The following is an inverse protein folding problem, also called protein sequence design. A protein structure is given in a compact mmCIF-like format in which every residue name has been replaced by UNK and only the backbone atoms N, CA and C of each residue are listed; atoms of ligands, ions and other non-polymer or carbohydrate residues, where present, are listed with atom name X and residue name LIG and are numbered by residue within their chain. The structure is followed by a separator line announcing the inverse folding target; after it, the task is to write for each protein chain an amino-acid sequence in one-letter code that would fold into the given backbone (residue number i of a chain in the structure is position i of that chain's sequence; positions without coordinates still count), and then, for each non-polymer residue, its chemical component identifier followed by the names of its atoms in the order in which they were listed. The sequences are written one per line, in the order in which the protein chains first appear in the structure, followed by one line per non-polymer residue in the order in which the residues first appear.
data_IF_359332720656
#
_entry.id   IF_359332720656
#
_cell.length_a   1.000
_cell.length_b   1.000
_cell.length_c   1.000
_cell.angle_alpha   90.00
_cell.angle_beta   90.00
_cell.angle_gamma   90.00
#
_symmetry.space_group_name_H-M   'P 1'
#
loop_
_entity.id
_entity.type
_entity.pdbx_description
1 polymer ?
#
# COMPACT_ATOMS: atom_id res chain seq x y z
N UNK A 1 18.73 -7.86 -11.09
CA UNK A 1 17.67 -7.31 -10.17
C UNK A 1 18.21 -6.06 -9.21
N UNK A 2 17.06 -5.05 -9.05
CA UNK A 2 17.75 -3.93 -8.44
C UNK A 2 18.06 -4.19 -7.05
N UNK A 3 18.71 -4.17 -6.29
CA UNK A 3 18.95 -4.15 -4.62
C UNK A 3 18.85 -3.08 -3.85
N UNK A 4 18.50 -2.51 -2.88
CA UNK A 4 18.42 -1.73 -2.00
C UNK A 4 19.57 -1.94 -0.92
N UNK A 5 20.23 -1.03 -0.04
CA UNK A 5 21.18 -1.70 0.67
C UNK A 5 20.13 -1.19 1.99
N UNK A 6 21.02 -1.92 3.01
CA UNK A 6 19.95 -1.60 4.64
C UNK A 6 21.40 -1.85 5.52
N UNK A 7 21.32 -1.15 6.63
CA UNK A 7 21.96 -0.97 7.64
C UNK A 7 21.21 -0.66 9.05
N UNK A 8 21.21 -1.23 9.82
CA UNK A 8 20.09 -1.21 11.29
C UNK A 8 21.48 -1.18 12.47
N UNK A 9 21.23 0.06 12.95
CA UNK A 9 21.93 -0.01 14.08
C UNK A 9 21.33 0.29 15.75
N UNK A 10 21.68 -0.87 16.60
CA UNK A 10 21.34 -1.08 17.80
C UNK A 10 21.80 -0.52 18.50
N UNK A 11 21.66 0.48 19.08
CA UNK A 11 21.99 1.30 20.25
C UNK A 11 21.46 0.56 21.69
N UNK A 12 22.44 0.18 23.07
CA UNK A 12 22.61 -0.21 23.96
C UNK A 12 22.48 0.90 25.02
N UNK A 13 21.56 1.49 25.65
CA UNK A 13 21.29 2.66 26.30
C UNK A 13 22.33 2.37 27.63
N UNK A 14 22.35 1.47 28.18
CA UNK A 14 22.85 0.86 28.83
C UNK A 14 24.58 0.92 29.22
N UNK A 15 24.67 0.06 28.20
CA UNK A 15 26.36 -0.12 27.79
C UNK A 15 26.81 0.63 26.83
N UNK A 16 26.43 1.00 26.17
CA UNK A 16 26.70 2.04 25.24
C UNK A 16 27.29 1.52 23.81
N UNK A 17 26.72 0.11 23.55
CA UNK A 17 27.11 -0.99 22.30
C UNK A 17 26.32 -0.16 21.28
N UNK A 18 27.17 -0.18 20.16
CA UNK A 18 26.26 -0.11 19.11
C UNK A 18 26.54 -1.42 18.57
N UNK A 19 25.24 -2.55 17.42
CA UNK A 19 25.26 -3.32 17.21
C UNK A 19 25.01 -3.08 16.01
N UNK A 20 25.60 -3.21 14.80
CA UNK A 20 25.44 -3.08 13.11
C UNK A 20 25.03 -4.07 12.87
N UNK A 21 23.83 -4.27 12.07
CA UNK A 21 23.42 -5.25 11.32
C UNK A 21 23.03 -4.67 9.67
N UNK A 22 24.11 -5.13 8.40
CA UNK A 22 23.87 -4.98 7.01
C UNK A 22 23.35 -6.40 6.48
N UNK A 23 22.89 -5.83 5.72
CA UNK A 23 22.02 -6.75 4.53
C UNK A 23 21.44 -6.18 3.13
N UNK A 24 21.38 -6.76 1.83
CA UNK A 24 20.74 -6.00 0.64
C UNK A 24 19.13 -6.99 0.45
N UNK A 25 18.63 -5.58 0.08
CA UNK A 25 17.31 -6.32 0.02
C UNK A 25 16.75 -6.20 -1.47
N UNK A 26 15.61 -6.59 -1.65
CA UNK A 26 14.95 -7.08 -3.03
C UNK A 26 13.90 -6.05 -3.35
N UNK A 27 14.10 -5.67 -4.70
CA UNK A 27 12.91 -4.70 -5.03
C UNK A 27 11.94 -5.40 -5.36
N UNK A 28 10.75 -6.01 -5.01
CA UNK A 28 9.73 -6.73 -5.51
C UNK A 28 9.01 -6.32 -6.70
N UNK A 29 7.91 -6.87 -7.34
CA UNK A 29 6.74 -6.28 -8.20
C UNK A 29 5.69 -5.56 -7.83
N UNK A 30 5.78 -5.46 -6.52
CA UNK A 30 4.72 -4.27 -5.71
C UNK A 30 5.19 -2.46 -6.41
N UNK A 31 6.28 -2.26 -6.80
CA UNK A 31 6.52 -1.04 -7.28
C UNK A 31 6.10 -0.82 -8.56
N UNK A 32 6.13 -1.95 -9.21
CA UNK A 32 5.51 -1.98 -10.92
C UNK A 32 3.61 -2.07 -10.47
N UNK A 33 3.65 -2.94 -9.58
CA UNK A 33 2.04 -2.84 -9.67
C UNK A 33 1.76 -1.71 -9.24
N UNK A 34 1.81 -0.48 -8.42
CA UNK A 34 1.64 0.32 -7.87
C UNK A 34 1.49 1.46 -8.88
N UNK A 35 2.79 1.47 -9.79
CA UNK A 35 3.06 2.52 -10.87
C UNK A 35 2.25 2.30 -12.20
N UNK A 36 1.91 0.75 -12.37
CA UNK A 36 1.05 0.38 -13.14
C UNK A 36 -0.60 0.68 -13.26
N UNK A 37 -1.15 0.72 -11.66
CA UNK A 37 -2.35 1.40 -11.51
C UNK A 37 -2.30 2.87 -11.17
N UNK A 38 -1.53 3.54 -11.53
CA UNK A 38 -1.42 4.83 -12.11
C UNK A 38 -1.38 5.29 -12.75
N UNK A 39 -1.35 4.43 -13.99
CA UNK A 39 -1.31 4.51 -15.62
C UNK A 39 -2.08 4.22 -16.16
N UNK A 40 -3.04 3.14 -15.72
CA UNK A 40 -4.41 2.19 -16.29
C UNK A 40 -5.73 3.13 -15.55
N UNK A 41 -5.25 3.52 -14.80
CA UNK A 41 -7.05 4.11 -14.22
C UNK A 41 -6.75 5.73 -15.12
N UNK A 42 -6.11 6.53 -15.77
CA UNK A 42 -5.97 7.46 -16.62
C UNK A 42 -5.88 8.80 -15.95
N UNK A 43 -5.24 9.67 -16.06
CA UNK A 43 -4.68 11.05 -15.56
C UNK A 43 -5.87 12.23 -15.81
N UNK A 44 -6.84 12.07 -15.49
CA UNK A 44 -7.89 12.95 -15.85
C UNK A 44 -8.55 12.97 -14.12
N UNK A 45 -8.11 13.37 -13.00
CA UNK A 45 -8.80 14.17 -12.08
C UNK A 45 -7.78 14.30 -10.72
N UNK A 46 -6.89 13.15 -10.37
CA UNK A 46 -5.54 13.40 -9.40
C UNK A 46 -4.57 12.42 -9.75
N UNK A 47 -3.68 13.57 -10.04
CA UNK A 47 -2.26 12.82 -10.45
C UNK A 47 -1.65 11.70 -9.80
N UNK A 48 -2.09 10.42 -9.84
CA UNK A 48 -1.67 9.62 -8.96
C UNK A 48 -0.15 9.20 -8.98
N UNK A 49 0.95 9.90 -9.63
CA UNK A 49 2.14 9.98 -9.99
C UNK A 49 2.71 11.02 -9.17
N UNK A 50 1.93 11.66 -8.39
CA UNK A 50 2.53 12.79 -7.45
C UNK A 50 2.23 12.17 -6.23
N UNK A 51 1.65 10.90 -6.22
CA UNK A 51 1.14 10.20 -4.80
C UNK A 51 3.01 9.19 -4.91
N UNK A 52 2.88 8.84 -5.73
CA UNK A 52 4.12 7.58 -5.85
C UNK A 52 5.32 8.36 -6.29
N UNK A 53 5.83 9.70 -6.79
CA UNK A 53 7.45 10.31 -7.29
C UNK A 53 7.28 11.15 -6.58
N UNK A 54 8.51 11.75 -6.05
CA UNK A 54 9.48 10.78 -6.29
C UNK A 54 9.58 9.57 -5.87
N UNK A 55 9.74 7.84 -6.48
CA UNK A 55 9.91 7.05 -5.42
C UNK A 55 10.88 6.47 -4.60
N UNK A 56 11.67 7.56 -4.56
CA UNK A 56 12.94 7.09 -3.43
C UNK A 56 11.80 7.83 -1.39
N UNK A 57 11.38 8.71 -2.01
CA UNK A 57 10.45 9.32 -0.71
C UNK A 57 8.97 8.38 -0.70
N UNK A 58 8.33 8.11 -1.60
CA UNK A 58 6.93 8.31 -1.86
C UNK A 58 6.87 6.81 -1.54
N UNK A 59 6.99 5.93 -3.29
CA UNK A 59 6.91 4.52 -3.14
C UNK A 59 7.47 3.65 -2.32
N UNK A 60 8.73 4.41 -2.03
CA UNK A 60 9.19 3.71 -1.53
C UNK A 60 10.08 4.40 0.36
N UNK A 61 8.84 5.14 0.26
CA UNK A 61 9.33 6.00 1.27
C UNK A 61 8.99 5.84 2.34
N UNK A 62 8.71 4.88 3.21
CA UNK A 62 7.96 3.95 4.03
C UNK A 62 8.52 2.53 4.45
N UNK A 63 8.81 2.13 5.96
CA UNK A 63 9.34 1.14 6.49
C UNK A 63 8.35 0.32 7.04
N UNK A 64 8.45 -0.99 7.22
CA UNK A 64 7.86 -1.92 7.85
C UNK A 64 8.83 -3.02 8.47
N UNK A 65 8.35 -2.91 9.88
CA UNK A 65 9.45 -4.08 10.30
C UNK A 65 8.63 -5.17 11.86
N UNK A 66 8.95 -6.35 11.05
CA UNK A 66 8.27 -7.75 11.49
C UNK A 66 8.75 -8.35 12.53
N UNK A 67 8.15 -9.02 13.18
CA UNK A 67 8.88 -10.23 13.89
C UNK A 67 8.75 -11.44 13.79
N UNK A 68 8.60 -11.62 12.36
CA UNK A 68 8.66 -13.47 11.58
C UNK A 68 9.70 -13.03 10.63
N UNK A 69 10.11 -13.91 10.05
CA UNK A 69 10.94 -13.91 8.59
C UNK A 69 10.01 -13.59 6.86
N UNK A 70 10.29 -13.07 6.45
CA UNK A 70 9.82 -12.85 5.04
C UNK A 70 10.46 -13.70 4.36
N UNK A 71 9.79 -14.28 3.71
CA UNK A 71 10.49 -14.58 2.18
C UNK A 71 10.35 -13.91 1.38
N UNK A 72 12.52 -13.86 0.79
CA UNK A 72 12.86 -13.02 0.06
C UNK A 72 12.23 -13.42 -1.58
N UNK A 73 11.46 -13.38 -1.80
CA UNK A 73 10.49 -13.55 -3.12
C UNK A 73 9.90 -12.29 -3.90
N UNK A 74 10.59 -12.02 -5.38
CA UNK A 74 9.90 -10.71 -6.18
C UNK A 74 8.41 -10.68 -5.87
N UNK A 75 7.72 -11.57 -6.31
CA UNK A 75 5.98 -11.61 -5.98
C UNK A 75 5.80 -12.10 -4.69
N UNK A 76 6.86 -11.53 -3.36
CA UNK A 76 5.82 -10.91 -2.03
C UNK A 76 5.67 -9.75 -2.15
N UNK A 77 4.41 -9.21 -2.62
CA UNK A 77 4.15 -7.89 -2.65
C UNK A 77 2.78 -8.03 -1.95
N UNK A 78 2.34 -8.56 -0.61
CA UNK A 78 1.54 -8.52 -0.09
C UNK A 78 2.35 -8.03 1.75
N UNK A 79 0.85 -7.68 2.39
CA UNK A 79 1.22 -7.76 3.65
C UNK A 79 1.09 -8.99 4.23
N UNK A 80 2.55 -9.56 5.17
CA UNK A 80 2.73 -11.01 5.33
C UNK A 80 1.26 -11.32 6.15
N UNK A 81 1.06 -12.41 6.06
CA UNK A 81 0.14 -13.44 7.00
C UNK A 81 1.05 -14.10 7.87
N UNK A 82 0.49 -14.21 9.07
CA UNK A 82 1.51 -14.70 10.36
C UNK A 82 2.32 -14.46 10.98
N UNK A 83 2.83 -13.20 10.59
CA UNK A 83 3.80 -12.08 11.30
C UNK A 83 3.67 -10.86 11.59
N UNK A 84 3.83 -10.71 12.59
CA UNK A 84 3.04 -9.58 13.31
C UNK A 84 4.07 -7.97 12.91
N UNK A 85 3.04 -6.68 12.56
CA UNK A 85 4.42 -5.83 12.38
C UNK A 85 4.33 -4.89 14.03
N UNK A 86 6.07 -4.81 14.17
CA UNK A 86 6.33 -4.44 15.44
C UNK A 86 6.93 -3.03 15.39
N UNK A 87 6.94 -2.52 14.08
CA UNK A 87 7.74 -0.72 13.99
C UNK A 87 7.00 -0.85 12.14
N UNK A 88 7.06 0.51 12.24
CA UNK A 88 6.39 1.21 11.38
C UNK A 88 7.22 2.48 10.84
N UNK A 89 7.63 3.69 9.96
CA UNK A 89 7.18 4.64 9.59
C UNK A 89 7.89 5.01 8.63
N UNK A 90 7.36 6.33 8.30
CA UNK A 90 7.08 7.33 6.65
C UNK A 90 7.99 8.56 6.92
N UNK A 91 7.43 9.26 5.79
CA UNK A 91 8.16 10.51 5.92
C UNK A 91 8.07 11.88 6.36
N UNK A 92 7.34 11.24 7.83
CA UNK A 92 6.95 12.74 8.96
C UNK A 92 7.64 12.11 10.38
N UNK A 93 7.57 13.16 11.48
CA UNK A 93 7.87 12.89 12.55
C UNK A 93 6.81 11.86 13.19
N UNK A 94 6.83 10.45 13.86
CA UNK A 94 5.86 9.78 14.82
C UNK A 94 5.47 10.77 15.85
N UNK A 95 4.03 11.35 16.44
CA UNK A 95 3.50 11.76 17.12
C UNK A 95 2.67 11.17 18.08
N UNK A 96 2.93 9.69 18.70
CA UNK A 96 1.76 8.97 19.41
C UNK A 96 2.39 7.95 19.20
N UNK A 97 2.56 7.21 18.26
CA UNK A 97 2.52 5.85 18.43
C UNK A 97 4.11 5.00 18.69
N UNK A 98 3.39 3.85 19.61
CA UNK A 98 4.25 2.76 20.33
C UNK A 98 4.89 1.97 18.93
N UNK A 99 4.33 1.96 17.87
CA UNK A 99 5.42 1.47 16.60
C UNK A 99 5.81 2.57 15.82
N UNK A 100 5.34 3.78 15.73
CA UNK A 100 6.22 4.02 15.00
C UNK A 100 7.28 4.92 14.92
N UNK A 101 8.40 5.17 14.07
CA UNK A 101 9.84 5.83 13.88
C UNK A 101 9.50 7.05 13.46
N UNK A 102 10.55 7.80 13.13
CA UNK A 102 10.51 9.14 12.76
C UNK A 102 11.38 9.28 11.63
N UNK A 103 11.01 9.75 10.65
CA UNK A 103 12.74 10.08 9.91
C UNK A 103 13.49 11.22 10.00
N UNK A 104 14.42 10.80 10.14
CA UNK A 104 15.75 11.68 10.22
C UNK A 104 16.63 12.41 9.56
N UNK A 105 15.57 13.94 8.69
CA UNK A 105 15.99 14.63 7.55
C UNK A 105 16.97 14.89 7.33
N UNK A 106 17.48 14.81 8.44
CA UNK A 106 19.32 15.44 8.54
C UNK A 106 20.18 14.36 7.77
N UNK A 107 19.91 13.59 7.95
CA UNK A 107 20.67 11.71 7.56
C UNK A 107 19.88 11.54 6.52
N UNK A 108 18.91 12.01 6.06
CA UNK A 108 17.56 11.12 4.85
C UNK A 108 18.10 12.53 3.50
N UNK A 109 18.63 12.12 2.46
CA UNK A 109 18.43 12.53 1.34
C UNK A 109 19.62 11.86 0.00
N UNK A 110 19.66 13.07 -0.80
CA UNK A 110 20.28 12.52 -1.97
C UNK A 110 22.02 12.09 -1.92
N UNK A 111 22.28 11.19 -2.28
CA UNK A 111 23.96 11.10 -2.16
C UNK A 111 24.64 10.60 -3.74
N UNK A 112 25.90 10.74 -3.80
CA UNK A 112 26.58 10.53 -5.14
C UNK A 112 25.47 9.25 -5.57
N UNK A 113 25.50 7.94 -5.09
CA UNK A 113 24.86 7.31 -5.79
C UNK A 113 23.86 6.62 -5.40
N UNK A 114 22.81 7.36 -5.16
CA UNK A 114 21.03 7.40 -4.93
C UNK A 114 20.47 7.94 -3.73
N UNK A 115 19.93 7.27 -2.68
CA UNK A 115 18.63 8.46 -2.16
C UNK A 115 18.73 7.19 -0.72
N UNK A 116 19.41 8.09 0.41
CA UNK A 116 19.15 7.25 1.33
C UNK A 116 18.12 7.84 2.73
N UNK A 117 17.29 7.30 3.14
CA UNK A 117 16.13 7.44 4.41
C UNK A 117 16.92 6.61 5.42
N UNK A 118 16.58 8.13 6.49
CA UNK A 118 17.08 7.14 8.32
C UNK A 118 15.95 7.58 8.66
N UNK A 119 15.75 6.18 9.57
CA UNK A 119 14.40 6.51 10.44
C UNK A 119 15.42 5.87 12.16
N UNK A 120 14.70 7.02 12.70
CA UNK A 120 14.80 7.15 14.04
C UNK A 120 13.93 6.53 14.93
N UNK A 121 14.35 5.58 15.85
CA UNK A 121 12.89 4.93 16.86
C UNK A 121 13.78 5.07 18.22
N UNK A 122 12.89 5.66 19.16
CA UNK A 122 13.58 5.87 20.47
C UNK A 122 13.21 4.27 21.13
N UNK A 123 13.61 4.32 22.49
CA UNK A 123 13.64 3.13 23.27
C UNK A 123 12.40 3.26 23.50
N UNK A 124 11.35 3.52 23.32
CA UNK A 124 9.83 3.63 23.52
C UNK A 124 9.11 2.62 22.74
N UNK A 125 9.79 2.99 21.39
CA UNK A 125 9.16 2.76 19.80
C UNK A 125 9.97 1.38 19.42
N UNK A 126 8.64 0.48 19.06
CA UNK A 126 9.01 -0.58 18.27
C UNK A 126 9.94 -1.81 18.79
N UNK A 127 9.57 -1.93 20.02
CA UNK A 127 9.99 -2.72 20.88
C UNK A 127 9.60 -4.19 20.70
N UNK A 128 10.25 -5.22 20.13
CA UNK A 128 10.18 -6.16 20.27
C UNK A 128 11.37 -6.70 19.33
N UNK A 129 11.34 -8.10 19.25
CA UNK A 129 12.27 -8.79 18.55
C UNK A 129 12.70 -8.65 16.84
N UNK A 130 13.11 -7.54 15.69
CA UNK A 130 13.05 -7.62 14.63
C UNK A 130 13.49 -8.43 13.87
N UNK A 131 12.60 -9.57 13.09
CA UNK A 131 13.47 -10.62 12.25
C UNK A 131 13.68 -10.30 10.94
N UNK A 132 12.55 -9.20 10.29
CA UNK A 132 12.52 -8.84 9.16
C UNK A 132 12.23 -7.24 8.74
N UNK A 133 12.42 -6.66 7.62
CA UNK A 133 11.87 -5.38 6.95
C UNK A 133 11.43 -5.34 5.53
N UNK A 134 10.47 -4.54 5.65
CA UNK A 134 10.11 -4.23 3.88
C UNK A 134 10.32 -2.45 3.89
N UNK A 135 10.25 -1.92 2.86
CA UNK A 135 9.88 -0.29 2.28
C UNK A 135 8.71 -0.55 1.59
N UNK A 136 8.32 0.03 2.18
CA UNK A 136 6.33 0.44 1.57
C UNK A 136 6.62 1.78 1.43
N UNK A 137 5.17 2.47 0.69
CA UNK A 137 4.78 3.21 0.40
C UNK A 137 4.79 4.33 1.67
N UNK A 138 5.27 5.63 1.44
CA UNK A 138 4.95 6.77 2.72
C UNK A 138 4.08 6.44 3.35
N UNK A 139 2.77 6.87 2.79
CA UNK A 139 1.20 6.81 3.95
C UNK A 139 1.45 5.41 4.57
N UNK A 140 1.98 4.22 3.85
CA UNK A 140 1.47 2.51 4.60
C UNK A 140 2.65 3.21 5.63
N UNK A 141 3.54 3.37 5.67
CA UNK A 141 5.03 3.30 6.60
C UNK A 141 4.20 4.62 7.92
N UNK A 142 3.21 5.25 7.33
CA UNK A 142 3.19 6.68 8.32
C UNK A 142 1.50 5.80 8.97
N UNK A 143 1.29 4.90 8.39
CA UNK A 143 -0.57 4.98 8.85
C UNK A 143 -0.72 3.06 8.19
N UNK A 144 0.08 2.15 8.90
CA UNK A 144 0.26 1.14 8.04
C UNK A 144 -1.37 0.26 8.61
N UNK A 145 -2.50 0.88 9.02
CA UNK A 145 -3.63 0.19 9.57
C UNK A 145 -4.34 1.17 8.87
N UNK A 146 -4.37 2.17 8.54
CA UNK A 146 -5.58 3.10 7.70
C UNK A 146 -5.30 2.30 6.41
N UNK A 147 -6.91 1.87 5.69
CA UNK A 147 -6.35 2.13 4.16
C UNK A 147 -6.79 3.03 3.75
N UNK A 148 -6.31 3.26 2.65
CA UNK A 148 -6.45 4.92 1.53
C UNK A 148 -7.86 4.96 2.13
N UNK A 149 -8.25 5.62 3.41
CA UNK A 149 -9.70 6.27 3.18
C UNK A 149 -10.44 7.43 1.38
N UNK A 150 -10.62 6.81 0.60
CA UNK A 150 -11.42 7.56 -0.32
C UNK A 150 -12.78 7.91 0.05
N UNK A 151 -12.23 9.22 0.05
CA UNK A 151 -13.48 10.43 0.25
C UNK A 151 -13.65 10.59 -1.52
N UNK A 152 -15.43 10.05 -1.43
CA UNK A 152 -16.38 10.42 -2.35
C UNK A 152 -16.34 11.57 -2.41
N UNK A 153 -15.38 12.05 -2.70
CA UNK A 153 -15.45 14.38 -2.60
C UNK A 153 -15.13 14.46 -4.30
N UNK A 154 -16.98 14.51 -4.79
CA UNK A 154 -17.43 15.17 -6.11
C UNK A 154 -16.44 14.92 -7.21
N UNK A 155 -16.51 13.15 -7.94
CA UNK A 155 -16.11 12.77 -8.99
C UNK A 155 -17.40 12.99 -10.07
N UNK A 156 -16.97 14.25 -10.45
CA UNK A 156 -18.34 15.18 -11.64
C UNK A 156 -17.74 14.67 -13.16
N UNK A 157 -17.25 13.86 -13.21
CA UNK A 157 -16.77 13.42 -14.80
C UNK A 157 -17.08 11.38 -14.90
N UNK A 158 -17.84 11.59 -15.93
CA UNK A 158 -18.33 10.12 -16.72
C UNK A 158 -17.46 8.85 -16.71
N UNK A 159 -16.25 9.35 -16.95
CA UNK A 159 -15.25 8.53 -16.72
C UNK A 159 -14.62 8.13 -15.61
N UNK A 160 -14.70 9.01 -14.03
CA UNK A 160 -14.08 8.83 -12.98
C UNK A 160 -14.10 7.20 -12.89
N UNK A 161 -13.18 6.35 -12.91
CA UNK A 161 -13.05 4.58 -12.08
C UNK A 161 -12.07 4.86 -10.92
N UNK A 162 -12.72 4.33 -10.10
CA UNK A 162 -12.10 4.08 -8.80
C UNK A 162 -11.52 2.68 -8.63
N UNK A 163 -10.54 2.32 -9.26
CA UNK A 163 -9.29 1.16 -9.19
C UNK A 163 -9.95 0.51 -7.48
N UNK A 164 -10.34 -0.86 -7.78
CA UNK A 164 -11.22 -1.46 -6.20
C UNK A 164 -9.87 -2.62 -6.38
N UNK A 165 -9.45 -3.23 -7.20
CA UNK A 165 -8.83 -4.42 -6.88
C UNK A 165 -7.53 -4.74 -8.19
N UNK A 166 -6.69 -5.53 -8.72
CA UNK A 166 -6.61 -6.47 -9.62
C UNK A 166 -6.04 -7.91 -9.14
N UNK A 167 -6.09 -8.53 -10.29
CA UNK A 167 -5.38 -9.85 -9.75
C UNK A 167 -4.73 -9.93 -10.86
N UNK A 168 -3.59 -10.56 -9.95
CA UNK A 168 -1.98 -10.61 -10.27
C UNK A 168 -2.03 -11.95 -11.29
N UNK A 169 -2.87 -12.89 -11.46
CA UNK A 169 -2.82 -14.05 -11.87
C UNK A 169 -3.40 -13.98 -13.47
N UNK A 170 -4.65 -13.32 -13.31
CA UNK A 170 -5.11 -13.17 -14.12
C UNK A 170 -5.01 -11.78 -14.73
N UNK A 171 -4.26 -11.12 -14.76
CA UNK A 171 -3.90 -9.62 -14.88
C UNK A 171 -4.47 -8.62 -15.69
N UNK A 172 -6.04 -8.81 -14.86
CA UNK A 172 -7.30 -7.88 -14.69
C UNK A 172 -7.62 -6.97 -13.73
N UNK A 173 -7.60 -5.89 -13.98
CA UNK A 173 -8.09 -4.76 -13.16
C UNK A 173 -9.38 -4.35 -12.96
N UNK A 174 -10.02 -4.32 -11.62
CA UNK A 174 -11.63 -4.47 -11.21
C UNK A 174 -11.61 -2.86 -11.10
N UNK A 175 -12.85 -2.32 -11.50
CA UNK A 175 -12.82 -0.48 -11.34
C UNK A 175 -14.18 -0.69 -10.84
N UNK A 176 -14.63 0.48 -10.30
CA UNK A 176 -16.13 1.05 -9.57
C UNK A 176 -16.72 2.18 -10.58
N UNK A 177 -17.76 2.29 -11.13
CA UNK A 177 -17.88 3.65 -11.42
C UNK A 177 -19.56 3.67 -11.50
N UNK A 178 -20.34 4.24 -11.16
CA UNK A 178 -21.45 4.67 -11.32
C UNK A 178 -22.67 2.90 -10.50
N UNK A 179 -22.22 2.51 -9.44
CA UNK A 179 -23.07 1.63 -8.89
C UNK A 179 -22.86 0.24 -9.75
N UNK A 180 -21.27 0.08 -10.27
CA UNK A 180 -21.20 -1.31 -11.18
C UNK A 180 -19.50 -1.49 -11.17
N UNK A 181 -19.56 -2.47 -11.36
CA UNK A 181 -18.12 -3.44 -11.13
C UNK A 181 -17.44 -3.51 -12.60
N UNK A 182 -16.58 -2.92 -13.27
CA UNK A 182 -15.83 -3.01 -14.55
C UNK A 182 -14.63 -4.19 -14.38
N UNK A 183 -14.42 -4.44 -15.34
CA UNK A 183 -12.90 -5.19 -15.43
C UNK A 183 -12.01 -4.98 -16.61
N UNK A 184 -11.28 -4.74 -16.75
CA UNK A 184 -10.51 -4.92 -18.13
C UNK A 184 -8.80 -5.15 -17.63
N UNK A 185 -8.26 -5.38 -19.00
CA UNK A 185 -6.99 -5.80 -18.76
C UNK A 185 -6.15 -4.51 -18.10
N UNK A 186 -4.58 -5.39 -17.02
CA UNK A 186 -4.00 -4.44 -16.53
C UNK A 186 -2.89 -4.33 -16.78
N UNK A 187 -1.79 -3.20 -17.30
CA UNK A 187 -0.35 -3.54 -17.72
C UNK A 187 0.72 -2.67 -16.49
N UNK A 188 1.30 -3.72 -15.98
CA UNK A 188 2.65 -2.56 -15.02
C UNK A 188 3.28 -2.22 -16.20
N UNK A 189 3.62 -2.39 -17.15
CA UNK A 189 4.14 -1.91 -18.12
C UNK A 189 3.50 -0.63 -18.97
N UNK A 190 4.46 0.79 -18.10
CA UNK A 190 3.67 2.09 -17.94
C UNK A 190 3.85 2.19 -19.40
N UNK A 191 4.67 2.07 -20.72
CA UNK A 191 4.09 2.46 -21.91
C UNK A 191 3.37 1.87 -22.37
N UNK A 192 2.27 0.42 -22.17
CA UNK A 192 1.65 -0.24 -22.74
C UNK A 192 0.63 0.96 -21.79
N UNK A 193 0.44 0.94 -20.66
CA UNK A 193 -0.68 1.63 -20.42
C UNK A 193 -0.95 2.81 -20.02
N UNK A 194 -0.33 3.70 -21.50
CA UNK A 194 -0.51 4.60 -21.99
C UNK A 194 -0.61 4.61 -23.76
N UNK A 195 -0.99 3.71 -24.30
CA UNK A 195 -1.43 2.69 -25.38
C UNK A 195 -2.66 3.60 -25.04
N UNK A 196 -3.18 3.94 -26.62
CA UNK A 196 -4.73 4.72 -26.70
C UNK A 196 -5.59 3.55 -26.52
N UNK A 197 -5.28 1.90 -26.88
CA UNK A 197 -6.25 0.66 -26.48
C UNK A 197 -5.62 0.02 -25.26
N UNK A 198 -6.46 0.51 -24.60
CA UNK A 198 -6.02 -0.18 -22.81
C UNK A 198 -6.85 -1.72 -22.26
N UNK A 199 -7.89 -2.37 -24.03
CA UNK A 199 -8.62 -3.40 -24.21
C UNK A 199 -9.78 -3.10 -23.96
N UNK A 200 -10.83 -3.79 -23.98
CA UNK A 200 -12.50 -3.83 -23.86
C UNK A 200 -12.64 -3.65 -22.45
N UNK A 201 -13.49 -2.90 -21.82
CA UNK A 201 -13.59 -3.08 -20.39
C UNK A 201 -15.32 -3.98 -20.00
N UNK A 202 -15.63 -4.45 -19.51
CA UNK A 202 -16.55 -5.76 -19.32
C UNK A 202 -17.38 -5.30 -18.00
N UNK A 203 -18.39 -4.96 -18.09
CA UNK A 203 -19.39 -4.56 -16.56
C UNK A 203 -19.39 -6.45 -16.29
N UNK A 204 -19.26 -6.71 -15.24
CA UNK A 204 -18.88 -7.55 -14.26
C UNK A 204 -20.06 -7.76 -13.50
N UNK A 205 -20.54 -6.67 -12.68
CA UNK A 205 -21.64 -7.13 -12.15
C UNK A 205 -22.46 -5.72 -11.59
N UNK A 206 -23.69 -5.20 -11.20
CA UNK A 206 -24.35 -3.90 -10.69
C UNK A 206 -23.99 -4.24 -9.15
N UNK A 207 -23.06 -3.06 -8.74
CA UNK A 207 -22.97 -2.97 -7.47
C UNK A 207 -23.50 -1.87 -6.84
N UNK A 208 -24.68 -2.24 -7.16
CA UNK A 208 -25.47 -0.59 -6.32
C UNK A 208 -26.12 -0.66 -4.60
N UNK A 209 -25.26 0.05 -3.78
CA UNK A 209 -26.08 0.12 -2.84
C UNK A 209 -27.23 1.21 -2.61
N UNK A 210 -28.20 0.79 -1.94
CA UNK A 210 -28.97 1.94 -1.40
C UNK A 210 -28.39 2.20 -0.34
N UNK A 211 -27.94 3.69 -1.30
CA UNK A 211 -27.98 4.78 -0.32
C UNK A 211 -26.28 5.01 0.03
N UNK A 212 -25.43 6.47 -0.48
CA UNK A 212 -24.39 6.29 -0.42
C UNK A 212 -23.86 7.11 1.17
N UNK A 213 -24.33 7.56 1.48
CA UNK A 213 -24.41 8.84 2.84
C UNK A 213 -23.95 8.33 3.98
N UNK A 214 -23.45 7.38 4.29
CA UNK A 214 -22.62 7.16 5.53
C UNK A 214 -21.90 5.83 6.25
N UNK A 215 -21.18 5.16 5.22
CA UNK A 215 -20.79 3.72 5.01
C UNK A 215 -19.21 4.09 4.19
N UNK A 216 -18.54 2.70 5.58
CA UNK A 216 -17.11 2.70 4.47
C UNK A 216 -17.12 1.10 4.37
N UNK A 217 -16.62 0.94 2.90
CA UNK A 217 -16.80 -0.42 2.26
C UNK A 217 -15.20 -0.44 1.59
N UNK A 218 -15.24 -1.57 1.42
CA UNK A 218 -13.76 -2.20 0.16
C UNK A 218 -14.36 -3.19 -0.22
N UNK A 219 -13.60 -3.65 -1.67
CA UNK A 219 -13.48 -4.45 -2.34
C UNK A 219 -12.08 -5.28 -2.38
N UNK A 220 -11.99 -6.01 -2.54
CA UNK A 220 -10.45 -7.16 -2.88
C UNK A 220 -10.89 -8.16 -2.91
N UNK A 221 -9.87 -8.44 -4.14
CA UNK A 221 -9.45 -9.86 -4.75
C UNK A 221 -8.92 -10.33 -3.41
N UNK A 222 -9.73 -11.64 -3.38
CA UNK A 222 -9.38 -13.17 -2.39
C UNK A 222 -8.19 -13.93 -2.97
N UNK A 223 -7.68 -13.95 -4.17
CA UNK A 223 -6.72 -14.57 -4.93
C UNK A 223 -7.01 -15.66 -4.91
N UNK A 224 -8.67 -16.56 -4.48
CA UNK A 224 -9.21 -17.63 -4.68
C UNK A 224 -10.24 -17.49 -5.48
N UNK A 225 -10.19 -16.72 -6.70
CA UNK A 225 -11.17 -16.74 -8.18
C UNK A 225 -12.62 -16.06 -7.46
N UNK A 226 -12.35 -15.03 -6.22
CA UNK A 226 -13.33 -14.31 -5.80
C UNK A 226 -12.89 -12.86 -5.45
N UNK A 227 -13.66 -12.38 -5.81
CA UNK A 227 -13.84 -10.61 -5.26
C UNK A 227 -14.76 -10.87 -3.79
N UNK A 228 -14.27 -9.86 -3.15
CA UNK A 228 -14.40 -9.77 -1.69
C UNK A 228 -15.13 -8.29 -1.73
N UNK A 229 -16.65 -8.30 -0.94
CA UNK A 229 -16.77 -6.83 -0.81
C UNK A 229 -17.09 -6.61 0.48
N UNK A 230 -16.58 -5.94 1.47
CA UNK A 230 -16.70 -5.74 2.53
C UNK A 230 -17.74 -4.25 2.77
N UNK A 231 -18.65 -4.83 4.01
CA UNK A 231 -19.40 -3.31 4.15
C UNK A 231 -19.56 -3.23 5.28
N UNK A 232 -19.56 -1.77 6.25
CA UNK A 232 -19.81 -1.96 7.52
C UNK A 232 -20.90 -0.56 8.06
N UNK A 233 -22.34 -0.98 8.18
CA UNK A 233 -23.50 -0.58 8.75
C UNK A 233 -22.90 0.24 9.73
N UNK A 234 -23.68 1.46 9.74
CA UNK A 234 -23.61 2.64 10.64
C UNK A 234 -22.48 2.96 11.85
N UNK A 235 -21.50 3.27 11.66
CA UNK A 235 -20.80 3.65 12.51
C UNK A 235 -20.85 4.31 13.72
N UNK A 236 -21.54 3.72 14.52
CA UNK A 236 -21.41 4.53 16.00
C UNK A 236 -19.83 4.86 16.87
N UNK A 237 -19.85 5.96 17.00
CA UNK A 237 -18.30 5.52 17.83
C UNK A 237 -17.90 5.14 18.73
N UNK A 238 -19.55 4.75 19.60
CA UNK A 238 -19.39 3.80 20.69
C UNK A 238 -20.78 2.98 20.64
N UNK A 239 -20.57 1.76 19.56
CA UNK A 239 -21.66 0.53 19.61
C UNK A 239 -20.69 -0.62 19.16
N UNK A 240 -21.85 -1.77 18.51
CA UNK A 240 -21.81 -2.83 18.18
C UNK A 240 -21.55 -2.80 16.31
N UNK A 241 -20.36 -3.56 15.97
CA UNK A 241 -20.29 -2.72 14.05
C UNK A 241 -20.93 -4.15 13.98
N UNK A 242 -21.90 -3.77 12.45
CA UNK A 242 -22.68 -4.64 11.77
C UNK A 242 -21.21 -5.33 10.57
N UNK A 243 -20.63 -6.02 10.62
CA UNK A 243 -20.02 -6.31 8.91
C UNK A 243 -20.64 -7.07 8.03
N UNK A 244 -20.54 -6.47 7.06
CA UNK A 244 -21.66 -7.16 6.14
C UNK A 244 -20.50 -7.73 4.80
N UNK A 245 -20.65 -9.05 4.55
CA UNK A 245 -19.37 -9.57 3.41
C UNK A 245 -20.07 -10.24 2.43
N UNK A 246 -19.89 -9.98 1.12
CA UNK A 246 -20.18 -10.19 0.13
C UNK A 246 -18.94 -11.05 -1.14
N UNK A 247 -19.46 -12.17 -1.39
CA UNK A 247 -18.34 -12.93 -1.95
C UNK A 247 -18.86 -13.19 -3.31
N UNK A 248 -17.99 -12.50 -4.73
CA UNK A 248 -18.92 -12.94 -5.97
C UNK A 248 -17.64 -13.49 -6.36
N UNK A 249 -17.93 -14.68 -7.52
CA UNK A 249 -17.02 -15.42 -7.85
C UNK A 249 -16.78 -15.04 -9.30
N UNK A 250 -15.18 -14.49 -9.72
CA UNK A 250 -14.82 -13.99 -11.12
C UNK A 250 -14.19 -15.00 -11.97
N UNK A 251 -14.80 -14.96 -13.26
CA UNK A 251 -14.50 -15.86 -14.64
C UNK A 251 -13.75 -15.02 -15.25
#
# INVERSE_FOLDING_TARGET
MLKGHLQIDLHNEITGEIKRVEQDNMVTNALGYVLGLAANVGAKGNNHFSDLLPAATKALGGLLLFDGTLTEDVNNVHFPMGVHLIGHAGQTANTASKLGGSINKAESGRTDTGYVNVWDFSTSQANGTIASLALTHTRAGENPFNGAQYDDGGFTTDRSYCPLTFDENSGVLYLYSGGKIYKKPYYTNIVKAYTPYLGEETQVFDFAFDNPASYYWSVMDGYDGYLYAIYIDGVSRTGTVSIKLRKVKIS
#
